data_IF_603517391324
#
_entry.id   IF_603517391324
#
_cell.length_a   1.000
_cell.length_b   1.000
_cell.length_c   1.000
_cell.angle_alpha   90.00
_cell.angle_beta   90.00
_cell.angle_gamma   90.00
#
_symmetry.space_group_name_H-M   'P 1'
#
loop_
_entity.id
_entity.type
_entity.pdbx_description
1 polymer ?
#
# COMPACT_ATOMS: atom_id res chain seq x y z
N UNK A 1 9.53 4.87 24.16
CA UNK A 1 8.60 3.56 24.43
C UNK A 1 9.26 2.98 23.26
N UNK A 2 9.82 2.15 23.54
CA UNK A 2 10.66 0.81 22.71
C UNK A 2 9.94 0.03 21.94
N UNK A 3 9.91 0.24 20.91
CA UNK A 3 9.34 -0.67 19.44
C UNK A 3 9.70 -2.07 19.47
N UNK A 4 9.34 -3.28 20.31
CA UNK A 4 9.83 -4.46 20.26
C UNK A 4 10.00 -4.96 18.69
N UNK A 5 10.95 -5.47 18.03
CA UNK A 5 11.27 -5.65 16.15
C UNK A 5 11.99 -6.71 16.60
N UNK A 6 11.02 -8.14 16.23
CA UNK A 6 11.65 -9.71 15.91
C UNK A 6 11.91 -10.10 14.80
N UNK A 7 13.33 -10.16 14.20
CA UNK A 7 13.65 -10.64 12.90
C UNK A 7 13.07 -12.25 13.39
N UNK A 8 12.94 -12.98 12.65
CA UNK A 8 13.34 -14.45 12.23
C UNK A 8 14.09 -14.60 10.49
N UNK A 9 14.88 -15.15 10.94
CA UNK A 9 15.77 -15.51 9.64
C UNK A 9 14.70 -15.94 8.74
N UNK A 10 14.43 -14.73 7.57
CA UNK A 10 13.25 -14.77 6.48
C UNK A 10 12.02 -14.46 7.02
N UNK A 11 12.01 -13.55 7.66
CA UNK A 11 10.27 -12.71 8.03
C UNK A 11 10.50 -11.52 8.71
N UNK A 12 10.37 -10.66 8.64
CA UNK A 12 9.97 -9.89 9.33
C UNK A 12 8.91 -9.38 9.71
N UNK A 13 8.68 -9.20 11.46
CA UNK A 13 7.67 -9.31 11.98
C UNK A 13 7.65 -7.70 12.58
N UNK A 14 6.32 -7.16 12.25
CA UNK A 14 6.33 -5.58 13.00
C UNK A 14 5.07 -5.15 13.87
N UNK A 15 5.15 -4.92 15.45
CA UNK A 15 4.11 -4.53 15.80
C UNK A 15 3.96 -3.19 15.98
N UNK A 16 2.76 -2.62 15.87
CA UNK A 16 2.30 -1.38 15.65
C UNK A 16 1.41 -1.15 17.19
N UNK A 17 1.57 -2.06 18.26
CA UNK A 17 0.87 -1.96 19.67
C UNK A 17 1.53 -2.24 20.65
N UNK A 18 2.88 -2.28 20.76
CA UNK A 18 3.75 -2.26 21.84
C UNK A 18 4.04 -3.62 22.15
N UNK A 19 4.02 -4.96 20.84
CA UNK A 19 4.07 -6.41 20.70
C UNK A 19 2.97 -6.96 21.02
N UNK A 20 1.83 -6.27 21.18
CA UNK A 20 0.59 -7.20 21.52
C UNK A 20 0.38 -7.76 20.02
N UNK A 21 0.58 -7.37 18.92
CA UNK A 21 -0.06 -7.72 17.55
C UNK A 21 1.33 -7.87 16.40
N UNK A 22 1.36 -8.33 15.51
CA UNK A 22 2.98 -8.93 14.95
C UNK A 22 2.32 -9.46 13.44
N UNK A 23 3.01 -8.53 12.42
CA UNK A 23 2.78 -9.01 11.11
C UNK A 23 3.83 -8.87 10.16
N UNK A 24 3.41 -10.39 9.65
CA UNK A 24 5.08 -10.60 8.90
C UNK A 24 5.25 -9.54 7.61
N UNK A 25 6.50 -9.46 7.46
CA UNK A 25 6.99 -8.52 5.95
C UNK A 25 7.71 -9.54 5.36
N UNK A 26 7.41 -10.50 4.55
CA UNK A 26 8.13 -11.50 3.51
C UNK A 26 8.10 -12.68 3.77
N UNK A 27 8.97 -13.72 2.94
CA UNK A 27 9.14 -15.43 2.75
C UNK A 27 9.58 -15.85 4.36
N UNK A 28 8.58 -16.99 4.41
CA UNK A 28 9.28 -17.67 5.23
C UNK A 28 10.51 -18.65 4.56
N UNK A 29 11.14 -18.92 5.75
CA UNK A 29 12.62 -20.09 5.69
C UNK A 29 12.63 -20.05 7.31
N UNK A 30 13.03 -21.75 7.42
CA UNK A 30 13.48 -21.77 8.80
C UNK A 30 14.52 -20.88 9.23
N UNK A 31 14.59 -20.52 10.70
CA UNK A 31 15.51 -19.89 11.10
C UNK A 31 15.68 -19.31 12.71
N UNK A 32 16.56 -19.01 13.10
CA UNK A 32 16.95 -18.30 14.66
C UNK A 32 16.04 -16.83 14.90
N UNK A 33 15.62 -16.47 15.95
CA UNK A 33 15.21 -15.48 16.62
C UNK A 33 16.15 -14.32 17.04
N UNK A 34 16.35 -13.09 16.02
CA UNK A 34 17.15 -12.30 16.15
C UNK A 34 16.30 -11.21 17.00
N UNK A 35 16.38 -10.54 18.58
CA UNK A 35 15.89 -9.42 19.25
C UNK A 35 16.85 -8.22 18.51
N UNK A 36 16.17 -7.20 18.45
CA UNK A 36 16.81 -6.07 18.19
C UNK A 36 16.55 -5.18 19.01
N UNK A 37 17.33 -4.37 20.05
CA UNK A 37 16.53 -2.97 20.67
C UNK A 37 16.72 -1.75 20.92
N UNK A 38 16.53 -1.66 18.85
CA UNK A 38 16.42 -0.18 18.83
C UNK A 38 15.33 0.38 17.33
N UNK A 39 15.34 1.27 17.38
CA UNK A 39 14.15 1.92 16.31
C UNK A 39 15.05 1.58 14.77
N UNK A 40 15.75 1.16 14.97
CA UNK A 40 16.30 0.91 13.60
C UNK A 40 15.96 -0.60 12.59
N UNK A 41 14.76 -0.91 13.61
CA UNK A 41 14.19 -2.48 12.73
C UNK A 41 13.04 -2.12 11.37
N UNK A 42 12.48 -1.18 11.77
CA UNK A 42 12.34 -0.48 10.20
C UNK A 42 12.12 1.11 10.20
N UNK A 43 13.29 1.22 9.26
CA UNK A 43 13.86 2.48 9.15
C UNK A 43 12.55 3.79 8.40
N UNK A 44 11.86 2.55 7.67
CA UNK A 44 10.64 3.19 6.83
C UNK A 44 9.58 3.73 7.90
N UNK A 45 9.28 3.73 8.93
CA UNK A 45 7.95 3.91 10.16
C UNK A 45 8.38 5.24 10.10
N UNK A 46 8.77 5.80 10.74
CA UNK A 46 9.25 7.20 11.32
C UNK A 46 9.75 7.71 9.98
N UNK A 47 10.47 7.28 8.57
CA UNK A 47 10.81 7.95 7.63
C UNK A 47 9.13 8.95 6.70
N UNK A 48 9.16 9.78 6.58
CA UNK A 48 8.28 10.46 5.59
C UNK A 48 8.41 9.77 4.39
N UNK A 49 7.01 9.84 3.69
CA UNK A 49 7.17 9.49 1.97
C UNK A 49 7.74 9.90 1.44
N UNK A 50 8.83 9.13 0.86
CA UNK A 50 9.90 9.38 0.26
C UNK A 50 9.81 8.33 -1.14
N UNK A 51 10.06 9.69 -2.28
CA UNK A 51 10.83 8.98 -3.54
C UNK A 51 12.23 8.93 -3.89
N UNK A 52 13.03 7.71 -3.68
CA UNK A 52 14.12 7.53 -4.10
C UNK A 52 14.39 7.50 -6.04
N UNK A 53 15.20 8.27 -6.62
CA UNK A 53 15.44 8.94 -7.78
C UNK A 53 16.56 7.16 -7.88
N UNK A 54 16.01 6.39 -9.26
CA UNK A 54 16.42 5.19 -10.51
C UNK A 54 17.35 5.81 -11.15
N UNK A 55 17.04 7.24 -11.72
CA UNK A 55 17.63 8.13 -12.71
C UNK A 55 17.76 9.26 -12.45
N UNK A 56 18.84 10.13 -13.10
CA UNK A 56 19.21 11.36 -12.79
C UNK A 56 18.11 12.24 -13.29
N UNK A 57 17.85 13.36 -12.45
CA UNK A 57 17.21 14.68 -13.11
C UNK A 57 15.75 14.43 -12.56
N UNK A 58 15.29 13.14 -11.85
CA UNK A 58 14.00 13.26 -11.09
C UNK A 58 13.52 13.85 -10.43
N UNK A 59 12.37 14.66 -10.81
CA UNK A 59 11.37 15.38 -10.16
C UNK A 59 9.87 14.93 -9.76
N UNK A 60 9.02 15.00 -9.17
CA UNK A 60 7.84 14.57 -8.81
C UNK A 60 7.01 15.75 -9.15
N UNK A 61 5.98 15.76 -10.15
CA UNK A 61 4.41 16.76 -10.01
C UNK A 61 3.52 16.06 -9.19
N UNK A 62 2.89 17.24 -8.46
CA UNK A 62 1.73 17.43 -7.84
C UNK A 62 0.69 17.75 -9.07
N UNK A 63 -0.21 16.86 -9.09
CA UNK A 63 -1.48 16.85 -9.95
C UNK A 63 -3.05 16.65 -9.34
N UNK A 64 -3.95 17.00 -9.91
CA UNK A 64 -5.75 16.43 -9.57
C UNK A 64 -5.31 17.37 -8.10
N UNK A 65 -4.53 17.96 -7.37
CA UNK A 65 -4.84 18.68 -5.76
C UNK A 65 -5.57 19.64 -5.54
N UNK A 66 -5.86 19.91 -6.36
CA UNK A 66 -7.11 21.59 -6.07
C UNK A 66 -6.48 22.72 -5.77
N UNK A 67 -7.00 23.14 -4.31
CA UNK A 67 -5.94 23.81 -3.48
C UNK A 67 -4.71 23.55 -2.43
N UNK A 68 -4.94 21.75 -2.21
CA UNK A 68 -3.91 21.75 -1.32
C UNK A 68 -2.40 21.57 -1.40
N UNK A 69 -1.76 22.21 -0.73
CA UNK A 69 -0.43 22.65 -0.46
C UNK A 69 0.23 21.41 -0.23
N UNK A 70 1.34 20.79 -0.56
CA UNK A 70 2.16 19.74 0.15
C UNK A 70 3.70 20.45 0.30
N UNK A 71 4.34 19.94 1.38
CA UNK A 71 5.40 20.06 1.25
C UNK A 71 6.39 19.11 1.28
N UNK A 72 7.53 20.00 0.19
CA UNK A 72 9.15 18.86 -0.40
C UNK A 72 10.72 18.90 0.38
N UNK A 73 10.68 18.36 0.54
CA UNK A 73 12.33 18.44 0.74
C UNK A 73 13.49 17.60 0.08
N UNK A 74 14.66 18.01 -0.35
CA UNK A 74 15.58 17.34 -1.42
C UNK A 74 16.83 17.21 -0.49
N UNK A 75 17.12 17.75 0.91
CA UNK A 75 17.84 17.47 2.04
C UNK A 75 17.66 16.92 3.37
N UNK A 76 17.21 16.14 2.47
CA UNK A 76 16.68 15.12 4.28
C UNK A 76 15.97 15.51 5.15
N UNK A 77 14.89 16.17 4.65
CA UNK A 77 14.31 17.21 5.75
C UNK A 77 14.76 17.92 6.49
N UNK A 78 16.06 18.61 6.07
CA UNK A 78 17.05 19.88 6.88
C UNK A 78 15.82 21.07 6.30
N UNK A 79 15.20 21.53 4.91
CA UNK A 79 14.18 22.61 4.43
C UNK A 79 13.35 22.18 3.56
N UNK A 80 11.72 22.37 3.76
CA UNK A 80 10.99 22.15 3.21
C UNK A 80 10.32 23.56 2.52
N UNK A 81 10.04 23.03 1.07
CA UNK A 81 9.54 24.00 0.08
C UNK A 81 8.38 23.55 -0.13
N UNK A 82 7.09 24.55 -0.28
CA UNK A 82 6.11 24.11 -1.06
C UNK A 82 5.94 23.71 -2.27
N UNK A 83 4.52 22.80 -2.45
CA UNK A 83 4.49 21.94 -3.87
C UNK A 83 2.55 22.03 -3.93
N UNK A 84 2.27 23.02 -4.94
CA UNK A 84 0.72 22.87 -5.01
C UNK A 84 0.30 22.49 -6.54
N UNK A 85 -0.55 22.43 -6.98
CA UNK A 85 -1.61 21.63 -8.09
C UNK A 85 -0.49 22.27 -9.34
N UNK A 86 -0.61 21.10 -10.51
CA UNK A 86 0.23 21.71 -11.22
C UNK A 86 1.81 21.99 -11.50
N UNK A 87 2.52 21.76 -10.61
CA UNK A 87 4.05 22.19 -10.19
C UNK A 87 4.75 21.02 -9.80
N UNK A 88 5.80 20.70 -10.23
CA UNK A 88 6.91 19.44 -10.35
C UNK A 88 8.25 20.37 -8.74
N UNK A 89 8.45 19.29 -8.02
CA UNK A 89 9.71 19.55 -7.05
C UNK A 89 10.93 20.19 -7.85
N UNK A 90 11.70 20.29 -7.45
CA UNK A 90 13.56 20.52 -7.70
C UNK A 90 13.80 19.35 -7.53
N UNK A 91 14.54 18.97 -9.16
CA UNK A 91 15.04 17.53 -9.48
C UNK A 91 16.75 17.03 -8.74
N UNK A 92 15.88 15.76 -8.19
CA UNK A 92 17.63 15.18 -7.88
C UNK A 92 18.33 14.08 -8.39
N UNK A 93 19.43 13.54 -8.31
CA UNK A 93 19.93 12.46 -8.96
C UNK A 93 19.48 11.40 -8.60
N UNK A 94 20.20 10.24 -9.51
CA UNK A 94 20.24 8.74 -8.97
C UNK A 94 20.39 8.36 -7.64
N UNK A 95 19.85 7.77 -7.10
CA UNK A 95 20.02 7.86 -5.23
C UNK A 95 19.96 8.89 -4.63
N UNK A 96 19.62 10.28 -5.07
CA UNK A 96 18.93 11.13 -4.02
C UNK A 96 17.47 10.64 -4.04
N UNK A 97 16.76 11.45 -2.94
CA UNK A 97 15.54 11.31 -2.17
C UNK A 97 14.61 12.54 -2.04
N UNK A 98 13.58 12.21 -2.65
CA UNK A 98 12.40 13.55 -2.18
C UNK A 98 11.22 13.31 -1.24
N UNK A 99 11.79 13.28 -0.16
CA UNK A 99 10.46 13.54 1.29
C UNK A 99 9.35 14.52 0.91
N UNK A 100 8.25 13.55 1.50
CA UNK A 100 6.91 14.60 1.03
C UNK A 100 6.13 14.41 2.83
N UNK A 101 5.72 15.54 2.92
CA UNK A 101 4.45 15.96 4.13
C UNK A 101 3.79 16.80 3.54
N UNK A 102 2.40 16.81 4.85
CA UNK A 102 1.24 18.12 4.56
C UNK A 102 0.44 17.68 5.99
N UNK A 103 -0.52 18.63 5.83
CA UNK A 103 -1.67 18.40 6.96
C UNK A 103 -2.04 19.61 6.39
N UNK A 104 -3.84 19.04 7.18
CA UNK A 104 -4.76 19.82 6.87
C UNK A 104 -5.47 19.99 5.37
N UNK A 105 -5.26 18.59 4.89
CA UNK A 105 -5.41 18.83 3.04
C UNK A 105 -6.87 18.78 2.87
N UNK A 106 -7.81 19.29 2.07
CA UNK A 106 -9.02 19.32 1.66
C UNK A 106 -9.09 17.85 0.66
N UNK A 107 -10.04 17.42 1.10
CA UNK A 107 -10.27 15.85 0.30
C UNK A 107 -10.95 15.77 -0.66
N UNK A 108 -10.94 15.39 -1.98
CA UNK A 108 -12.15 15.28 -3.48
C UNK A 108 -12.69 14.09 -3.32
N UNK A 109 -13.58 13.86 -3.55
CA UNK A 109 -14.41 12.85 -3.63
C UNK A 109 -14.23 12.28 -5.19
N UNK A 110 -13.27 12.84 -5.64
CA UNK A 110 -13.37 12.26 -7.53
C UNK A 110 -11.85 11.75 -7.33
N UNK A 111 -10.84 12.90 -6.79
CA UNK A 111 -9.54 12.43 -6.90
C UNK A 111 -8.53 12.50 -5.33
N UNK A 112 -9.30 12.08 -4.64
CA UNK A 112 -8.68 12.37 -3.19
C UNK A 112 -7.89 13.50 -2.87
N UNK A 113 -6.76 13.21 -2.04
CA UNK A 113 -5.75 14.49 -1.89
C UNK A 113 -4.70 15.32 -3.31
N UNK A 114 -4.83 14.25 -4.45
CA UNK A 114 -4.12 14.54 -5.92
C UNK A 114 -3.17 13.39 -6.46
N UNK A 115 -2.44 13.55 -6.54
CA UNK A 115 -1.57 12.70 -7.69
C UNK A 115 0.17 13.20 -7.60
N UNK A 116 0.91 12.17 -6.99
CA UNK A 116 2.08 12.55 -7.07
C UNK A 116 3.05 11.25 -8.20
N UNK A 117 3.35 11.85 -9.25
CA UNK A 117 4.04 11.41 -10.43
C UNK A 117 5.27 11.51 -10.71
N UNK A 118 5.95 10.66 -10.43
CA UNK A 118 8.03 10.85 -10.84
C UNK A 118 7.94 11.04 -12.28
N UNK A 119 8.99 12.11 -12.69
CA UNK A 119 9.24 12.23 -13.91
C UNK A 119 10.02 10.84 -14.71
N UNK A 120 10.94 10.42 -14.19
CA UNK A 120 11.42 9.05 -14.10
C UNK A 120 11.73 7.93 -13.26
N UNK A 121 12.38 7.01 -13.12
CA UNK A 121 11.90 5.79 -12.62
C UNK A 121 12.18 6.18 -11.03
N UNK A 122 11.19 6.03 -10.21
CA UNK A 122 11.40 6.09 -8.90
C UNK A 122 10.93 5.04 -8.11
N UNK A 123 11.56 4.55 -7.01
CA UNK A 123 11.37 3.96 -6.07
C UNK A 123 10.34 4.44 -4.76
N UNK A 124 9.34 3.89 -4.16
CA UNK A 124 8.74 5.03 -2.87
C UNK A 124 8.19 4.34 -1.88
N UNK A 125 8.89 4.83 -0.70
CA UNK A 125 9.06 4.08 0.39
C UNK A 125 8.92 5.46 1.52
N UNK A 126 8.80 5.15 2.75
CA UNK A 126 8.67 5.32 4.53
C UNK A 126 6.97 5.16 4.57
N UNK A 127 6.48 5.91 5.31
CA UNK A 127 4.90 6.19 5.94
C UNK A 127 4.25 7.08 5.02
N UNK A 128 3.20 6.43 4.74
CA UNK A 128 2.10 7.39 4.17
C UNK A 128 1.59 8.51 4.61
N UNK A 129 1.46 8.53 6.02
CA UNK A 129 0.55 9.24 6.65
C UNK A 129 1.12 10.85 7.43
N UNK A 130 2.79 10.52 6.88
CA UNK A 130 2.83 12.38 6.56
C UNK A 130 2.48 13.31 5.56
N UNK A 131 1.74 12.47 4.59
CA UNK A 131 0.78 12.90 3.79
C UNK A 131 -0.79 13.62 4.57
N UNK A 132 -0.89 13.17 5.75
CA UNK A 132 -1.94 13.47 6.59
C UNK A 132 -1.75 14.41 7.77
N UNK A 133 -0.62 13.99 8.64
CA UNK A 133 -0.23 14.55 9.74
C UNK A 133 0.50 15.18 9.57
N UNK A 134 1.69 15.43 8.58
CA UNK A 134 2.66 16.01 8.57
C UNK A 134 3.76 15.59 9.54
N UNK A 135 4.21 16.69 10.21
CA UNK A 135 5.46 15.76 11.66
C UNK A 135 5.24 15.52 12.45
N UNK A 136 3.94 15.03 12.95
CA UNK A 136 2.91 14.32 13.76
C UNK A 136 2.91 12.71 13.30
N UNK A 137 2.71 12.54 11.86
CA UNK A 137 2.51 10.96 11.48
C UNK A 137 2.61 9.82 11.98
N UNK A 138 3.68 9.95 12.87
CA UNK A 138 4.54 8.57 13.66
C UNK A 138 3.45 7.92 14.58
N UNK A 139 2.98 6.89 14.81
CA UNK A 139 2.11 5.86 15.29
C UNK A 139 0.85 6.26 14.98
N UNK A 140 -0.21 6.97 13.86
CA UNK A 140 -1.02 7.17 13.19
C UNK A 140 -1.68 6.21 12.52
N UNK A 141 -2.95 6.14 12.47
CA UNK A 141 -3.34 4.14 11.91
C UNK A 141 -4.90 5.00 11.54
N UNK A 142 -5.17 6.24 11.66
CA UNK A 142 -6.21 6.72 11.08
C UNK A 142 -6.37 7.46 9.90
N UNK A 143 -7.81 7.20 8.32
CA UNK A 143 -7.41 8.32 7.81
C UNK A 143 -9.25 7.84 7.10
N UNK A 144 -9.18 9.11 6.29
CA UNK A 144 -10.76 10.23 6.17
C UNK A 144 -11.10 8.77 4.90
N UNK A 145 -12.02 9.25 4.43
CA UNK A 145 -12.56 9.39 2.97
C UNK A 145 -12.38 9.71 2.12
N UNK A 146 -11.75 8.87 0.93
CA UNK A 146 -11.30 9.05 -0.32
C UNK A 146 -9.76 9.46 -0.06
N UNK A 147 -9.23 9.29 1.17
CA UNK A 147 -7.79 10.58 1.55
C UNK A 147 -6.89 10.03 -0.03
N UNK A 148 -6.29 8.85 -0.14
CA UNK A 148 -5.43 8.28 -1.36
C UNK A 148 -6.23 7.86 -2.39
N UNK A 149 -6.72 8.33 -2.55
CA UNK A 149 -7.58 7.62 -3.52
C UNK A 149 -6.89 8.19 -5.03
N UNK A 150 -6.63 7.32 -6.01
CA UNK A 150 -5.65 7.89 -6.81
C UNK A 150 -3.95 8.62 -6.83
N UNK A 151 -3.57 8.19 -5.68
CA UNK A 151 -2.35 8.87 -5.31
C UNK A 151 -0.96 8.53 -6.03
N UNK A 152 -1.25 7.93 -6.69
CA UNK A 152 0.03 6.93 -7.48
C UNK A 152 -0.55 6.80 -8.79
N UNK A 153 -1.90 6.42 -8.87
CA UNK A 153 -2.71 5.55 -10.03
C UNK A 153 -2.02 6.20 -11.38
N UNK A 154 -1.65 5.37 -11.98
CA UNK A 154 -1.30 5.45 -13.89
C UNK A 154 0.23 5.90 -13.35
N UNK A 155 1.05 6.57 -12.26
CA UNK A 155 2.78 6.82 -12.46
C UNK A 155 3.36 5.76 -12.80
N UNK A 156 3.65 5.16 -14.02
CA UNK A 156 4.53 4.22 -14.42
C UNK A 156 5.88 4.59 -14.60
N UNK A 157 6.00 5.42 -13.98
CA UNK A 157 7.67 5.47 -13.51
C UNK A 157 8.21 5.05 -12.06
N UNK A 158 6.53 4.68 -11.04
CA UNK A 158 7.38 4.18 -9.82
C UNK A 158 7.23 2.37 -10.46
N UNK A 159 8.26 1.92 -10.16
CA UNK A 159 9.14 0.61 -10.07
C UNK A 159 9.01 -0.25 -8.67
N UNK A 160 8.82 0.37 -7.97
CA UNK A 160 8.79 -0.32 -6.50
C UNK A 160 7.92 0.66 -5.49
N UNK A 161 7.72 -0.23 -4.70
CA UNK A 161 6.35 0.13 -3.43
C UNK A 161 6.61 -0.74 -2.46
N UNK A 162 8.13 -1.91 -2.32
CA UNK A 162 7.90 -2.47 -1.68
C UNK A 162 8.35 -1.84 0.42
N UNK A 163 9.39 -0.72 0.48
CA UNK A 163 9.26 0.03 1.23
C UNK A 163 8.37 0.76 1.80
N UNK A 164 7.11 1.22 1.37
CA UNK A 164 5.90 1.93 1.41
C UNK A 164 5.04 1.51 2.33
N UNK A 165 4.74 2.21 3.95
CA UNK A 165 4.65 1.90 4.53
C UNK A 165 2.70 2.45 4.85
N UNK A 166 2.01 1.55 4.86
CA UNK A 166 0.43 1.61 4.97
C UNK A 166 -0.14 1.45 6.48
N UNK A 167 -0.02 1.92 7.19
CA UNK A 167 -0.28 1.72 8.74
C UNK A 167 -1.59 1.70 9.19
N UNK A 168 -2.77 2.02 8.27
CA UNK A 168 -3.80 3.07 8.79
C UNK A 168 -4.44 0.94 9.20
N UNK A 169 -5.24 1.08 10.17
CA UNK A 169 -5.91 0.36 10.63
C UNK A 169 -7.68 0.48 10.76
N UNK A 170 -7.56 1.86 10.62
CA UNK A 170 -9.07 2.47 11.09
C UNK A 170 -9.34 3.18 9.49
N UNK A 171 -10.20 2.58 8.53
CA UNK A 171 -10.48 3.08 6.77
C UNK A 171 -11.62 3.63 6.67
N UNK A 172 -11.27 5.04 6.09
CA UNK A 172 -12.52 5.80 5.53
C UNK A 172 -12.69 5.02 3.95
N UNK A 173 -14.24 6.06 3.71
CA UNK A 173 -14.57 4.92 2.39
C UNK A 173 -14.10 5.40 1.17
N UNK A 174 -13.86 4.27 0.21
CA UNK A 174 -12.78 4.52 -0.92
C UNK A 174 -11.57 5.22 -0.31
N UNK A 175 -10.59 4.81 0.60
CA UNK A 175 -9.53 5.64 0.91
C UNK A 175 -8.23 5.72 0.22
N UNK A 176 -8.22 4.20 -0.16
CA UNK A 176 -6.97 3.61 -1.20
C UNK A 176 -7.74 3.52 -2.70
N UNK A 177 -8.99 3.42 -2.97
CA UNK A 177 -9.44 3.07 -4.25
C UNK A 177 -8.44 3.91 -5.25
N UNK A 178 -7.92 3.11 -6.09
CA UNK A 178 -7.10 2.85 -7.31
C UNK A 178 -5.88 3.78 -7.06
N UNK A 179 -5.15 3.20 -5.72
CA UNK A 179 -4.28 3.86 -5.19
C UNK A 179 -2.63 3.91 -6.40
N UNK A 180 -2.74 2.52 -6.60
CA UNK A 180 -1.80 1.24 -7.60
C UNK A 180 -2.15 1.28 -8.56
N UNK A 181 -3.31 1.92 -9.52
CA UNK A 181 -3.70 1.10 -9.97
C UNK A 181 -2.89 1.70 -11.66
N UNK A 182 -2.51 0.60 -12.55
CA UNK A 182 -2.13 0.52 -13.81
C UNK A 182 -0.29 0.68 -13.10
N UNK A 183 0.21 0.55 -12.73
CA UNK A 183 1.53 0.52 -11.62
C UNK A 183 1.98 -0.72 -12.70
N UNK A 184 2.42 -0.93 -13.75
CA UNK A 184 2.87 -2.12 -14.20
C UNK A 184 3.99 -2.66 -14.24
N UNK A 185 4.80 -2.26 -13.34
CA UNK A 185 6.14 -2.73 -12.56
C UNK A 185 6.49 -2.55 -11.32
N UNK A 186 5.48 -2.60 -10.70
CA UNK A 186 5.72 -3.06 -9.45
C UNK A 186 5.67 -4.63 -9.43
N UNK A 187 6.51 -5.34 -8.21
CA UNK A 187 6.37 -7.04 -8.72
C UNK A 187 5.98 -7.56 -6.99
N UNK A 188 5.95 -6.31 -6.09
CA UNK A 188 5.81 -6.39 -4.70
C UNK A 188 4.80 -5.39 -4.12
N UNK A 189 3.73 -5.63 -3.40
CA UNK A 189 2.83 -4.80 -2.80
C UNK A 189 3.32 -4.62 -0.95
N UNK A 190 2.82 -3.33 -0.64
CA UNK A 190 2.61 -2.59 0.67
C UNK A 190 2.04 -3.65 1.52
N UNK A 191 2.70 -3.97 2.70
CA UNK A 191 1.31 -4.81 3.54
C UNK A 191 0.17 -3.65 4.16
N UNK A 192 -1.04 -4.73 4.33
CA UNK A 192 -2.64 -3.80 4.37
C UNK A 192 -2.88 -4.52 5.82
N UNK A 193 -2.81 -3.73 6.90
CA UNK A 193 -3.29 -4.32 8.31
C UNK A 193 -4.30 -4.18 8.77
N UNK A 194 -5.66 -3.40 8.14
CA UNK A 194 -6.36 -3.71 8.11
C UNK A 194 -7.42 -4.62 8.91
N UNK A 195 -7.75 -4.89 9.65
CA UNK A 195 -8.80 -5.91 9.89
C UNK A 195 -10.17 -5.74 9.34
N UNK A 196 -10.70 -4.08 10.08
CA UNK A 196 -12.37 -3.84 9.74
C UNK A 196 -11.89 -2.95 8.49
N UNK A 197 -12.92 -3.06 7.78
CA UNK A 197 -12.74 -2.90 6.20
C UNK A 197 -13.57 -1.61 5.93
N UNK A 198 -13.67 -0.60 5.57
CA UNK A 198 -14.41 0.20 5.06
C UNK A 198 -15.40 0.24 3.63
N UNK A 199 -16.16 0.90 3.14
CA UNK A 199 -16.64 0.62 1.73
C UNK A 199 -15.70 1.38 0.60
N UNK A 200 -15.34 0.25 -0.36
CA UNK A 200 -14.69 0.35 -1.19
C UNK A 200 -13.77 0.84 -1.03
N UNK A 201 -13.18 0.57 0.46
CA UNK A 201 -11.65 0.97 0.71
C UNK A 201 -10.45 0.38 0.25
N UNK A 202 -10.39 -0.65 -0.52
CA UNK A 202 -9.39 -1.18 -1.32
C UNK A 202 -9.68 -1.44 -3.03
N UNK A 203 -11.50 -1.00 -3.36
CA UNK A 203 -11.31 -0.97 -4.51
C UNK A 203 -10.70 -0.84 -5.72
N UNK A 204 -10.30 -1.69 -6.96
CA UNK A 204 -8.87 -1.31 -7.72
C UNK A 204 -7.67 -1.08 -7.43
N UNK A 205 -7.71 -0.70 -5.79
CA UNK A 205 -5.79 -0.40 -5.59
C UNK A 205 -4.94 -1.19 -6.41
N UNK A 206 -5.19 -2.59 -6.58
CA UNK A 206 -3.94 -2.95 -7.71
C UNK A 206 -4.47 -3.80 -9.02
N UNK A 207 -5.53 -2.99 -9.67
CA UNK A 207 -5.78 -2.80 -10.87
C UNK A 207 -4.73 -2.23 -11.96
N UNK A 208 -4.85 -3.97 -12.91
CA UNK A 208 -3.96 -3.58 -13.83
C UNK A 208 -2.34 -3.62 -13.80
N UNK A 209 -1.99 -4.12 -12.15
CA UNK A 209 -0.54 -4.11 -11.99
C UNK A 209 0.18 -5.27 -12.32
N UNK A 210 0.22 -5.70 -13.77
CA UNK A 210 0.38 -6.73 -14.51
C UNK A 210 1.80 -7.36 -13.81
N UNK A 211 2.48 -6.84 -13.73
CA UNK A 211 4.40 -7.57 -12.56
C UNK A 211 3.74 -7.74 -11.13
N UNK A 212 2.75 -7.74 -10.91
CA UNK A 212 2.30 -8.02 -9.23
C UNK A 212 2.51 -9.60 -9.47
N UNK A 213 3.13 -10.29 -8.35
CA UNK A 213 3.60 -11.70 -8.25
C UNK A 213 2.29 -12.34 -7.04
N UNK A 214 2.52 -11.53 -5.96
CA UNK A 214 2.26 -12.00 -4.87
C UNK A 214 1.40 -10.70 -4.19
N UNK A 215 0.01 -11.24 -3.76
CA UNK A 215 -1.13 -10.22 -3.19
C UNK A 215 -0.10 -10.08 -1.89
N UNK A 216 -0.38 -8.63 -1.26
CA UNK A 216 -0.27 -8.32 0.29
C UNK A 216 -1.63 -9.37 0.86
N UNK A 217 -1.26 -9.56 2.28
CA UNK A 217 -1.79 -10.22 3.38
C UNK A 217 -3.14 -9.56 3.39
N UNK A 218 -4.55 -10.14 3.57
CA UNK A 218 -5.68 -9.83 3.49
C UNK A 218 -6.48 -10.33 4.94
N UNK A 219 -6.10 -9.47 6.14
CA UNK A 219 -6.48 -9.84 7.20
C UNK A 219 -7.84 -10.13 7.68
N UNK A 220 -8.64 -8.97 7.44
CA UNK A 220 -9.89 -9.14 7.76
C UNK A 220 -10.94 -9.80 7.24
N UNK A 221 -11.44 -10.38 8.24
CA UNK A 221 -12.59 -11.67 8.37
C UNK A 221 -13.98 -11.66 7.92
N UNK A 222 -14.61 -10.12 8.14
CA UNK A 222 -15.84 -9.62 7.05
C UNK A 222 -15.22 -8.41 6.13
N UNK A 223 -16.08 -8.38 5.21
CA UNK A 223 -15.67 -7.75 4.40
C UNK A 223 -16.64 -6.53 4.16
N UNK A 224 -16.29 -5.68 3.35
CA UNK A 224 -17.43 -4.27 3.44
C UNK A 224 -17.98 -4.04 2.05
N UNK A 225 -19.10 -3.89 1.66
CA UNK A 225 -19.54 -3.34 0.28
C UNK A 225 -18.02 -2.96 -0.48
N UNK A 226 -18.37 -3.43 -2.06
CA UNK A 226 -17.20 -2.91 -2.94
C UNK A 226 -16.33 -3.24 -2.46
N UNK A 227 -15.10 -3.77 -0.98
CA UNK A 227 -14.23 -3.36 -0.65
C UNK A 227 -12.74 -4.02 -1.09
N UNK A 228 -13.21 -5.22 -1.74
CA UNK A 228 -11.99 -5.63 -2.68
C UNK A 228 -12.93 -5.86 -4.81
N UNK A 229 -13.45 -5.19 -4.91
CA UNK A 229 -13.52 -4.87 -5.96
C UNK A 229 -12.86 -4.55 -6.85
N UNK A 230 -12.37 -5.70 -8.09
CA UNK A 230 -11.55 -5.32 -9.00
C UNK A 230 -10.17 -4.88 -8.27
N UNK A 231 -9.89 -5.17 -7.20
CA UNK A 231 -8.48 -5.62 -6.49
C UNK A 231 -7.66 -5.56 -7.64
N UNK A 232 -7.16 -6.64 -7.67
CA UNK A 232 -6.28 -7.82 -8.45
C UNK A 232 -6.90 -7.82 -9.87
N UNK A 233 -7.77 -7.24 -10.64
CA UNK A 233 -8.17 -6.97 -11.97
C UNK A 233 -7.34 -6.79 -13.03
N UNK A 234 -6.48 -7.84 -13.69
CA UNK A 234 -5.98 -7.82 -14.70
C UNK A 234 -4.29 -8.04 -14.23
N UNK A 235 -3.32 -8.60 -12.95
CA UNK A 235 -2.52 -8.57 -12.57
C UNK A 235 -2.03 -10.28 -12.89
N UNK A 236 -1.83 -10.10 -14.36
CA UNK A 236 -1.67 -11.39 -14.87
C UNK A 236 -0.67 -12.44 -14.45
N UNK A 237 0.26 -11.88 -13.53
CA UNK A 237 1.79 -12.27 -13.11
C UNK A 237 1.01 -13.01 -11.80
N UNK A 238 0.03 -12.51 -11.15
CA UNK A 238 -0.36 -12.97 -9.63
C UNK A 238 -0.71 -14.29 -9.59
N UNK A 239 0.60 -14.78 -9.08
CA UNK A 239 0.08 -16.48 -8.23
C UNK A 239 -0.35 -16.78 -7.14
N UNK A 240 -0.40 -15.82 -6.19
CA UNK A 240 -0.66 -15.87 -4.37
C UNK A 240 -1.35 -14.95 -4.07
N UNK A 241 -2.35 -15.46 -3.35
CA UNK A 241 -3.50 -14.57 -2.81
C UNK A 241 -3.31 -15.40 -1.47
N UNK A 242 -3.53 -14.06 -0.15
CA UNK A 242 -3.78 -14.99 1.50
C UNK A 242 -4.73 -14.05 1.29
N UNK A 243 -6.42 -14.35 1.83
CA UNK A 243 -7.22 -13.87 1.91
C UNK A 243 -8.10 -14.32 3.48
N UNK A 244 -8.13 -14.20 4.62
CA UNK A 244 -8.73 -14.41 5.63
C UNK A 244 -10.14 -14.03 6.19
N UNK A 245 -11.03 -13.76 4.64
CA UNK A 245 -12.28 -13.81 4.76
C UNK A 245 -13.16 -15.15 5.06
N UNK A 246 -14.06 -15.09 6.11
CA UNK A 246 -14.96 -15.60 6.64
C UNK A 246 -16.14 -15.54 6.61
N UNK A 247 -16.27 -14.13 5.85
CA UNK A 247 -17.98 -13.35 5.99
C UNK A 247 -17.49 -12.83 4.22
N UNK A 248 -18.27 -13.34 3.45
CA UNK A 248 -18.18 -12.17 2.22
C UNK A 248 -19.96 -11.87 1.52
N UNK A 249 -20.26 -11.74 2.26
CA UNK A 249 -22.30 -11.67 2.05
C UNK A 249 -21.94 -10.11 1.67
N UNK A 250 -21.39 -9.08 1.91
CA UNK A 250 -21.35 -7.73 1.43
C UNK A 250 -21.34 -7.18 -0.10
N UNK A 251 -22.32 -6.27 -0.77
CA UNK A 251 -22.39 -6.06 -1.30
C UNK A 251 -21.41 -5.74 -2.55
N UNK A 252 -20.99 -6.67 -3.75
CA UNK A 252 -19.58 -6.72 -4.58
C UNK A 252 -18.36 -7.11 -3.99
N UNK A 253 -18.42 -7.13 -2.65
CA UNK A 253 -17.54 -7.04 -2.29
C UNK A 253 -15.85 -7.41 -2.66
N UNK A 254 -16.06 -8.55 -3.66
CA UNK A 254 -15.21 -9.18 -4.33
C UNK A 254 -15.26 -9.56 -5.91
N UNK A 255 -16.40 -8.11 -6.37
CA UNK A 255 -16.27 -7.91 -7.69
C UNK A 255 -15.15 -7.91 -8.73
N UNK A 256 -15.52 -9.12 -9.46
CA UNK A 256 -14.08 -8.74 -10.70
C UNK A 256 -12.98 -8.93 -10.03
N UNK A 257 -12.69 -9.61 -8.53
CA UNK A 257 -11.29 -8.92 -8.21
C UNK A 257 -9.96 -9.61 -8.41
N UNK A 258 -10.51 -11.08 -9.10
CA UNK A 258 -9.12 -11.73 -9.66
C UNK A 258 -9.12 -12.01 -11.01
N UNK A 259 -10.21 -11.48 -11.66
CA UNK A 259 -10.39 -11.08 -13.09
C UNK A 259 -9.43 -11.23 -14.15
N UNK A 260 -8.35 -11.76 -14.84
CA UNK A 260 -7.21 -11.94 -15.12
C UNK A 260 -6.39 -11.71 -14.86
N UNK A 261 -5.61 -12.60 -13.33
CA UNK A 261 -5.14 -13.01 -12.71
C UNK A 261 -4.35 -14.59 -13.42
N UNK A 262 -2.83 -14.51 -12.77
CA UNK A 262 -2.21 -15.62 -13.37
C UNK A 262 -3.08 -17.39 -13.38
N UNK A 263 -2.99 -18.09 -14.89
CA UNK A 263 -3.73 -19.01 -14.69
C UNK A 263 -3.52 -20.11 -13.87
N UNK A 264 -2.58 -20.20 -12.57
CA UNK A 264 -2.55 -21.23 -11.68
C UNK A 264 -1.75 -20.16 -10.98
N UNK A 265 -1.55 -20.94 -9.38
CA UNK A 265 -1.19 -20.08 -8.36
C UNK A 265 -1.82 -20.88 -7.09
N UNK A 266 -1.48 -20.18 -6.37
CA UNK A 266 -2.10 -20.30 -4.58
C UNK A 266 -3.07 -19.49 -4.02
N UNK A 267 -4.19 -19.74 -3.57
CA UNK A 267 -5.42 -19.48 -2.96
C UNK A 267 -5.25 -19.97 -1.15
N UNK A 268 -4.80 -18.93 -0.10
CA UNK A 268 -4.85 -19.19 0.85
C UNK A 268 -6.17 -18.63 1.70
N UNK A 269 -7.06 -19.20 2.19
CA UNK A 269 -8.04 -18.89 2.81
C UNK A 269 -8.13 -19.61 4.39
N UNK A 270 -9.00 -18.84 4.89
CA UNK A 270 -9.50 -18.65 6.96
C UNK A 270 -9.98 -20.49 6.53
N UNK A 271 -9.44 -20.99 7.65
CA UNK A 271 -9.92 -22.71 8.08
C UNK A 271 -11.37 -22.82 8.26
N UNK A 272 -11.74 -23.50 7.32
CA UNK A 272 -13.23 -23.37 7.90
C UNK A 272 -13.81 -22.95 6.79
N UNK A 273 -13.29 -22.20 6.10
CA UNK A 273 -14.10 -20.97 4.68
C UNK A 273 -14.53 -21.75 3.96
N UNK A 274 -15.77 -22.75 3.85
CA UNK A 274 -15.99 -23.54 2.92
C UNK A 274 -17.05 -22.59 1.77
N UNK A 275 -17.31 -21.37 1.75
CA UNK A 275 -18.58 -20.10 1.10
C UNK A 275 -17.74 -19.84 -0.62
N UNK A 276 -16.55 -19.84 -0.55
CA UNK A 276 -15.91 -19.24 -1.62
C UNK A 276 -16.40 -20.01 -2.91
N UNK A 277 -16.76 -19.34 -3.87
CA UNK A 277 -16.99 -19.62 -5.38
C UNK A 277 -15.75 -19.86 -5.94
N UNK A 278 -15.86 -20.30 -7.17
CA UNK A 278 -14.77 -20.63 -8.24
C UNK A 278 -14.92 -18.96 -9.46
N UNK A 279 -14.07 -18.58 -9.88
CA UNK A 279 -13.98 -17.71 -11.12
C UNK A 279 -13.48 -16.49 -10.54
N UNK A 280 -14.39 -14.95 -11.37
CA UNK A 280 -13.72 -14.15 -11.00
C UNK A 280 -14.23 -13.25 -10.09
N UNK A 281 -14.81 -13.58 -9.45
CA UNK A 281 -15.42 -13.09 -8.36
C UNK A 281 -14.93 -14.27 -6.95
N UNK A 282 -14.51 -15.19 -7.08
CA UNK A 282 -14.51 -16.02 -5.78
C UNK A 282 -12.45 -16.23 -6.06
N UNK A 283 -12.11 -17.51 -5.97
CA UNK A 283 -10.47 -18.12 -6.07
C UNK A 283 -10.65 -18.34 -7.71
N UNK A 284 -9.41 -18.04 -8.04
CA UNK A 284 -9.29 -18.30 -9.47
C UNK A 284 -9.02 -19.24 -9.64
N UNK A 285 -9.95 -19.57 -11.22
CA UNK A 285 -9.86 -20.85 -11.61
C UNK A 285 -8.42 -21.50 -12.02
N UNK A 286 -8.82 -22.91 -11.33
CA UNK A 286 -7.55 -23.56 -11.63
C UNK A 286 -6.06 -23.28 -10.52
N UNK A 287 -6.44 -22.56 -9.52
CA UNK A 287 -5.65 -22.14 -8.25
C UNK A 287 -5.71 -23.27 -6.96
N UNK A 288 -4.48 -23.96 -6.91
CA UNK A 288 -4.46 -24.61 -5.61
C UNK A 288 -4.93 -23.77 -4.83
N UNK A 289 -5.69 -24.33 -3.30
CA UNK A 289 -6.66 -23.90 -1.83
C UNK A 289 -5.74 -24.47 -1.25
N UNK A 290 -5.67 -23.90 -0.16
CA UNK A 290 -4.95 -23.99 1.24
C UNK A 290 -5.60 -23.63 2.07
N UNK A 291 -5.65 -24.09 3.32
CA UNK A 291 -5.96 -23.22 5.03
C UNK A 291 -4.96 -22.54 5.49
N UNK A 292 -5.31 -21.45 6.02
CA UNK A 292 -4.37 -20.53 7.06
C UNK A 292 -4.12 -21.39 8.14
#
# INVERSE_FOLDING_TARGET
MSNNCKYYKQARYVSYDNGTTWYTTGEYRKGELYEYDSLDCIPYLTQYLTFVAEADNMSVALSYANSNVFEYSVDDGSTWSSLTNGQSTTSVNSGETIMFKASGLTISSSDGIGTLNPSVYASVQGNIMSLVYGDNFTGQTTISDYQFRYLFSSCLNIISVENLILPATTLGMYCYQHMFSNLTRITTAPELPATTLASGCYRSMFYNCSSLTVAPSLPATTLADNSYGYMFQNCSRLTSITCLATDISATNCTQNWVSGVAASGTFIKASGMNNWTTGNNGIPTNWAVQDA
#
